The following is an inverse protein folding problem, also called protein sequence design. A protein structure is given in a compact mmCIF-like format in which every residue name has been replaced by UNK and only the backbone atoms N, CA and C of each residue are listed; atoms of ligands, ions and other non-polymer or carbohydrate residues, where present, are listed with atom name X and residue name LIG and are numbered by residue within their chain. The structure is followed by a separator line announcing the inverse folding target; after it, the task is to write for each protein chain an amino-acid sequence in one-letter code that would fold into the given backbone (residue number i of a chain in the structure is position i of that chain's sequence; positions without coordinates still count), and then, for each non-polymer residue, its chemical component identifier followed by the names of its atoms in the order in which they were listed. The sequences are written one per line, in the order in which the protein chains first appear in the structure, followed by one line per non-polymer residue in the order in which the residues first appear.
data_IF_414148732455
#
_entry.id   IF_414148732455
#
_cell.length_a   1.000
_cell.length_b   1.000
_cell.length_c   1.000
_cell.angle_alpha   90.00
_cell.angle_beta   90.00
_cell.angle_gamma   90.00
#
_symmetry.space_group_name_H-M   'P 1'
#
loop_
_entity.id
_entity.type
_entity.pdbx_description
1 polymer ?
#
# COMPACT_ATOMS: atom_id res chain seq x y z
N UNK A 1 71.67 -27.34 2.66
CA UNK A 1 71.22 -26.69 1.50
C UNK A 1 70.07 -26.96 1.81
N UNK A 2 68.86 -26.51 2.46
CA UNK A 2 68.57 -25.24 2.76
C UNK A 2 68.00 -24.21 1.35
N UNK A 3 66.61 -24.33 1.22
CA UNK A 3 65.61 -23.29 -0.13
C UNK A 3 65.24 -24.61 -0.88
N UNK A 4 64.56 -24.62 -1.43
CA UNK A 4 63.29 -24.27 -2.07
C UNK A 4 61.60 -24.46 -1.19
N UNK A 5 61.61 -24.45 0.43
CA UNK A 5 60.20 -24.58 0.86
C UNK A 5 59.64 -23.34 0.68
N UNK A 6 58.58 -23.27 -0.07
CA UNK A 6 57.36 -22.09 0.58
C UNK A 6 57.50 -20.86 -0.65
N UNK A 7 57.15 -21.04 -1.83
CA UNK A 7 56.75 -19.72 -2.48
C UNK A 7 55.41 -19.49 -2.76
N UNK A 8 54.54 -19.11 -2.18
CA UNK A 8 53.04 -18.55 -2.96
C UNK A 8 52.16 -19.45 -2.65
N UNK A 9 51.91 -20.36 -1.56
CA UNK A 9 50.89 -20.49 -1.03
C UNK A 9 50.28 -19.57 -0.01
N UNK A 10 50.06 -18.37 -0.35
CA UNK A 10 49.60 -17.06 0.40
C UNK A 10 48.62 -16.07 -0.87
N UNK A 11 48.05 -16.78 -1.90
CA UNK A 11 46.92 -15.81 -1.90
C UNK A 11 45.87 -16.26 -1.16
N UNK A 12 45.82 -14.97 0.22
CA UNK A 12 45.22 -14.45 1.07
C UNK A 12 43.57 -14.56 0.50
N UNK A 13 42.74 -15.66 0.93
CA UNK A 13 41.25 -15.52 1.04
C UNK A 13 40.82 -14.22 1.77
N UNK A 14 41.12 -13.19 1.32
CA UNK A 14 40.40 -11.69 1.69
C UNK A 14 38.82 -12.12 0.36
N UNK A 15 38.12 -13.30 1.54
CA UNK A 15 36.88 -13.16 1.36
C UNK A 15 36.50 -11.97 2.02
N UNK A 16 36.26 -10.75 1.34
CA UNK A 16 35.77 -9.76 1.74
C UNK A 16 33.65 -10.32 2.11
N UNK A 17 34.13 -10.96 2.70
CA UNK A 17 32.26 -11.25 3.34
C UNK A 17 31.70 -9.53 2.94
N UNK A 18 31.13 -9.35 1.68
CA UNK A 18 30.22 -8.60 1.34
C UNK A 18 28.84 -8.83 2.03
N UNK A 19 28.91 -8.00 3.09
CA UNK A 19 27.59 -8.46 4.06
C UNK A 19 26.61 -7.87 3.01
N UNK A 20 26.15 -8.58 2.29
CA UNK A 20 24.82 -8.67 1.29
C UNK A 20 23.66 -8.41 2.13
N UNK A 21 23.05 -7.11 1.84
CA UNK A 21 21.74 -6.19 3.01
C UNK A 21 20.72 -7.29 2.67
N UNK A 22 20.09 -7.87 3.55
CA UNK A 22 19.44 -8.66 3.85
C UNK A 22 17.46 -7.95 3.36
N UNK A 23 16.38 -8.21 2.52
CA UNK A 23 15.41 -8.03 3.19
C UNK A 23 14.90 -7.80 4.16
N UNK A 24 15.14 -8.41 5.15
CA UNK A 24 14.65 -8.11 6.38
C UNK A 24 15.76 -6.93 6.58
N UNK A 25 16.70 -7.10 6.95
CA UNK A 25 17.23 -5.67 7.29
C UNK A 25 16.75 -4.62 6.47
N UNK A 26 16.97 -4.57 4.99
CA UNK A 26 16.04 -3.24 4.12
C UNK A 26 14.46 -2.73 5.03
N UNK A 27 13.68 -4.02 5.84
CA UNK A 27 12.69 -3.61 6.35
C UNK A 27 12.38 -3.06 7.50
N UNK A 28 13.16 -3.92 8.40
CA UNK A 28 13.90 -3.20 9.47
C UNK A 28 13.94 -2.02 9.69
N UNK A 29 15.38 -1.37 8.13
CA UNK A 29 15.20 0.15 8.09
C UNK A 29 14.38 0.93 7.90
N UNK A 30 13.12 0.82 6.84
CA UNK A 30 12.37 1.08 6.74
C UNK A 30 11.68 1.18 7.38
N UNK A 31 11.01 0.35 8.29
CA UNK A 31 10.33 0.74 9.53
C UNK A 31 10.84 1.48 10.72
N UNK A 32 11.95 1.70 10.66
CA UNK A 32 12.29 2.51 11.91
C UNK A 32 12.69 4.22 11.29
N UNK A 33 12.75 3.82 9.51
CA UNK A 33 12.73 4.98 9.30
C UNK A 33 11.31 6.02 9.00
N UNK A 34 10.09 4.62 9.40
CA UNK A 34 8.93 5.51 9.21
C UNK A 34 8.24 5.98 10.63
N UNK A 35 9.24 5.71 11.48
CA UNK A 35 8.89 5.96 12.70
C UNK A 35 9.02 5.04 14.03
N UNK A 36 9.15 3.67 13.66
CA UNK A 36 9.31 2.79 14.02
C UNK A 36 8.24 1.61 15.35
N UNK A 37 8.75 0.63 14.89
CA UNK A 37 7.52 -0.59 14.78
C UNK A 37 6.40 -0.06 16.59
N UNK A 38 6.63 0.51 17.47
CA UNK A 38 5.90 1.05 18.72
C UNK A 38 5.06 1.91 18.24
N UNK A 39 5.82 2.65 17.45
CA UNK A 39 4.80 3.91 16.68
C UNK A 39 4.25 3.58 15.41
N UNK A 40 4.22 3.38 15.05
CA UNK A 40 3.03 2.62 13.69
C UNK A 40 2.13 1.41 14.70
N UNK A 41 2.45 0.50 15.59
CA UNK A 41 1.38 -0.19 16.40
C UNK A 41 0.86 0.77 17.29
N UNK A 42 1.10 1.82 18.11
CA UNK A 42 0.53 2.61 18.87
C UNK A 42 -0.84 3.55 18.06
N UNK A 43 -0.96 3.56 16.70
CA UNK A 43 -2.02 4.34 15.86
C UNK A 43 -2.99 3.50 15.49
N UNK A 44 -4.08 3.76 15.78
CA UNK A 44 -5.70 2.80 15.94
C UNK A 44 -6.41 3.60 14.83
N UNK A 45 -5.95 4.66 14.22
CA UNK A 45 -7.24 5.24 13.57
C UNK A 45 -5.83 6.25 12.59
N UNK A 46 -6.61 6.67 11.83
CA UNK A 46 -5.80 7.89 10.56
C UNK A 46 -7.36 8.53 9.69
N UNK A 47 -6.87 9.89 9.48
CA UNK A 47 -7.97 10.40 8.59
C UNK A 47 -6.97 11.55 7.86
N UNK A 48 -7.22 10.77 6.32
CA UNK A 48 -6.59 12.17 5.50
C UNK A 48 -6.89 12.71 4.47
N UNK A 49 -7.21 13.83 4.21
CA UNK A 49 -7.71 15.00 3.65
C UNK A 49 -7.05 15.29 2.77
N UNK A 50 -7.17 15.74 0.72
CA UNK A 50 -6.23 16.43 0.06
C UNK A 50 -6.52 16.18 -1.17
N UNK A 51 -6.05 16.74 -2.18
CA UNK A 51 -7.21 17.52 -3.78
C UNK A 51 -6.06 16.69 -4.80
N UNK A 52 -6.78 16.12 -5.18
CA UNK A 52 -6.49 15.54 -6.66
C UNK A 52 -6.59 16.44 -7.74
N UNK A 53 -5.16 16.12 -8.84
CA UNK A 53 -5.35 16.48 -10.28
C UNK A 53 -5.49 15.47 -10.74
N UNK A 54 -6.02 15.26 -11.99
CA UNK A 54 -6.16 13.93 -12.74
C UNK A 54 -5.84 14.60 -14.15
N UNK A 55 -5.45 14.16 -15.11
CA UNK A 55 -5.81 13.98 -16.91
C UNK A 55 -6.29 14.91 -17.28
N UNK A 56 -6.45 16.12 -18.31
CA UNK A 56 -7.34 16.47 -18.68
C UNK A 56 -7.95 17.81 -17.69
N UNK A 57 -7.11 18.01 -16.69
CA UNK A 57 -7.23 19.35 -15.80
C UNK A 57 -8.15 19.56 -14.60
N UNK A 58 -8.96 17.75 -14.74
CA UNK A 58 -9.53 17.42 -13.41
C UNK A 58 -9.10 17.79 -12.01
N UNK A 59 -10.14 18.12 -11.40
CA UNK A 59 -9.55 18.28 -9.91
C UNK A 59 -10.74 18.17 -8.86
N UNK A 60 -10.30 17.10 -7.42
CA UNK A 60 -11.45 17.18 -6.81
C UNK A 60 -10.90 16.82 -5.56
N UNK A 61 -11.57 16.45 -4.60
CA UNK A 61 -11.48 16.29 -3.07
C UNK A 61 -11.39 15.19 -2.86
N UNK A 62 -9.95 14.59 -2.36
CA UNK A 62 -9.88 12.96 -1.55
C UNK A 62 -9.62 13.13 -0.35
N UNK A 63 -10.82 12.00 0.43
CA UNK A 63 -10.65 11.79 1.38
C UNK A 63 -10.14 9.99 2.20
N UNK A 64 -9.73 9.82 2.89
CA UNK A 64 -9.49 8.21 3.48
C UNK A 64 -9.42 8.18 4.81
N UNK A 65 -10.02 7.51 5.19
CA UNK A 65 -10.30 6.73 6.82
C UNK A 65 -9.72 6.01 6.93
N UNK A 66 -8.89 5.25 8.19
CA UNK A 66 -8.89 3.97 8.70
C UNK A 66 -8.59 3.76 10.08
N UNK A 67 -9.32 2.70 10.19
CA UNK A 67 -9.42 2.30 11.20
C UNK A 67 -9.00 0.64 12.02
N UNK A 68 -8.24 0.18 12.84
CA UNK A 68 -7.67 -1.39 12.76
C UNK A 68 -8.70 -2.20 13.59
N UNK A 69 -9.26 -3.28 13.09
CA UNK A 69 -7.99 -3.93 12.62
C UNK A 69 -7.74 -3.65 11.06
N UNK A 70 -9.01 -3.63 10.45
CA UNK A 70 -8.77 -3.28 8.80
C UNK A 70 -9.93 -2.43 8.49
N UNK A 71 -10.47 -1.18 8.58
CA UNK A 71 -11.15 -0.70 8.34
C UNK A 71 -11.10 0.41 7.21
N UNK A 72 -11.29 0.90 5.95
CA UNK A 72 -10.95 1.64 5.57
C UNK A 72 -12.34 2.32 4.60
N UNK A 73 -11.96 2.85 4.15
CA UNK A 73 -12.80 4.53 3.64
C UNK A 73 -12.73 5.03 3.04
N UNK A 74 -12.68 4.92 1.72
CA UNK A 74 -12.28 5.95 0.96
C UNK A 74 -12.97 6.96 -0.06
N UNK A 75 -13.13 8.33 -0.19
CA UNK A 75 -13.96 9.27 -0.66
C UNK A 75 -13.46 10.09 -1.70
N UNK A 76 -14.11 10.15 -3.15
CA UNK A 76 -13.62 11.51 -3.70
C UNK A 76 -14.86 12.35 -3.98
N UNK A 77 -14.80 13.23 -3.96
CA UNK A 77 -15.67 14.33 -4.04
C UNK A 77 -15.44 15.47 -5.30
N UNK A 78 -16.36 15.69 -5.97
CA UNK A 78 -16.05 16.54 -7.31
C UNK A 78 -17.50 16.94 -7.26
N UNK A 79 -18.09 18.61 -7.67
CA UNK A 79 -19.16 19.34 -8.19
C UNK A 79 -20.32 18.79 -6.89
N UNK A 80 -19.86 18.62 -5.53
CA UNK A 80 -20.97 18.24 -4.79
C UNK A 80 -21.07 16.90 -4.61
N UNK A 81 -20.79 15.63 -6.17
CA UNK A 81 -21.15 14.81 -5.91
C UNK A 81 -20.22 13.79 -5.05
N UNK A 82 -20.62 12.60 -4.41
CA UNK A 82 -19.54 11.94 -3.47
C UNK A 82 -19.41 10.46 -3.64
N UNK A 83 -18.28 9.77 -4.69
CA UNK A 83 -18.06 8.61 -4.82
C UNK A 83 -17.31 7.99 -3.15
N UNK A 84 -17.47 6.62 -2.84
CA UNK A 84 -17.29 6.16 -1.92
C UNK A 84 -17.16 4.92 -2.14
N UNK A 85 -15.91 4.16 -1.74
CA UNK A 85 -15.33 2.95 -1.06
C UNK A 85 -14.87 2.72 0.03
N UNK A 86 -15.20 1.66 0.79
CA UNK A 86 -15.61 1.39 1.96
C UNK A 86 -15.13 -0.35 2.36
N UNK A 87 -14.46 -0.97 3.24
CA UNK A 87 -14.45 -1.84 3.64
C UNK A 87 -14.67 -1.95 5.12
N UNK A 88 -15.10 -3.10 5.48
CA UNK A 88 -16.19 -3.06 7.17
C UNK A 88 -14.94 -3.67 7.99
N UNK A 89 -13.86 -4.53 7.21
CA UNK A 89 -13.18 -6.05 8.22
C UNK A 89 -13.71 -6.87 7.60
N UNK A 90 -15.06 -7.51 6.59
CA UNK A 90 -15.41 -8.17 6.18
C UNK A 90 -16.14 -8.44 5.19
N UNK A 91 -16.51 -6.90 4.65
CA UNK A 91 -17.69 -6.77 3.37
C UNK A 91 -17.22 -5.59 2.69
N UNK A 92 -17.54 -5.18 1.69
CA UNK A 92 -16.66 -3.87 0.76
C UNK A 92 -17.96 -3.54 0.29
N UNK A 93 -18.09 -2.01 0.18
CA UNK A 93 -18.79 -1.38 -0.58
C UNK A 93 -18.64 0.18 -0.93
N UNK A 94 -19.32 0.43 -2.50
CA UNK A 94 -19.76 1.66 -2.83
C UNK A 94 -20.37 2.18 -3.62
N UNK A 95 -20.34 3.65 -3.35
CA UNK A 95 -21.27 4.30 -4.26
C UNK A 95 -20.13 5.33 -5.21
N UNK A 96 -20.75 5.17 -6.61
CA UNK A 96 -20.21 5.65 -7.97
C UNK A 96 -20.88 6.54 -8.91
N UNK A 97 -21.09 7.86 -7.84
CA UNK A 97 -22.04 8.61 -9.24
C UNK A 97 -21.92 9.37 -9.94
N UNK A 98 -20.79 9.07 -10.36
CA UNK A 98 -19.65 9.15 -11.49
C UNK A 98 -20.17 8.67 -13.12
N UNK A 99 -20.31 7.05 -12.38
CA UNK A 99 -20.93 6.17 -13.58
C UNK A 99 -22.71 5.98 -13.31
N UNK A 100 -22.87 6.95 -13.00
CA UNK A 100 -24.66 6.74 -13.03
C UNK A 100 -24.90 6.16 -11.54
N UNK A 101 -24.79 5.68 -10.88
CA UNK A 101 -24.37 4.32 -9.86
C UNK A 101 -24.37 5.22 -8.60
N UNK A 102 -26.05 6.23 -8.02
CA UNK A 102 -26.26 6.79 -6.54
C UNK A 102 -26.18 5.82 -5.48
N UNK A 103 -26.91 5.35 -5.68
CA UNK A 103 -27.46 3.90 -4.73
C UNK A 103 -25.60 3.19 -4.23
N UNK A 104 -25.66 2.95 -2.77
CA UNK A 104 -24.76 2.09 -2.69
C UNK A 104 -24.73 0.32 -3.14
N UNK A 105 -23.98 -0.25 -3.74
CA UNK A 105 -23.84 -1.51 -3.90
C UNK A 105 -22.50 -2.43 -2.93
N UNK A 106 -22.83 -3.43 -3.45
CA UNK A 106 -21.80 -4.13 -2.65
C UNK A 106 -20.35 -4.52 -3.93
N UNK A 107 -18.97 -4.92 -3.42
CA UNK A 107 -18.21 -4.90 -4.54
C UNK A 107 -17.71 -6.21 -4.75
N UNK A 108 -17.95 -6.53 -6.05
CA UNK A 108 -16.87 -7.80 -6.28
C UNK A 108 -16.07 -8.69 -5.49
N UNK A 109 -15.58 -9.43 -5.31
CA UNK A 109 -14.26 -10.02 -5.05
C UNK A 109 -13.10 -9.40 -5.70
N UNK A 110 -13.03 -9.10 -6.88
CA UNK A 110 -11.93 -8.74 -8.39
C UNK A 110 -11.29 -6.97 -7.99
N UNK A 111 -12.87 -6.44 -7.28
CA UNK A 111 -12.94 -5.14 -7.49
C UNK A 111 -12.46 -4.56 -5.94
N UNK A 112 -12.64 -5.49 -4.99
CA UNK A 112 -11.61 -5.03 -3.54
C UNK A 112 -10.52 -5.14 -3.67
N UNK A 113 -9.72 -5.72 -4.38
CA UNK A 113 -8.03 -5.89 -4.24
C UNK A 113 -7.39 -4.57 -4.03
N UNK A 114 -7.57 -3.73 -4.14
CA UNK A 114 -7.05 -2.10 -3.66
C UNK A 114 -7.25 -2.01 -2.74
N UNK A 115 -8.81 -1.58 -2.36
CA UNK A 115 -8.95 -1.61 -1.08
C UNK A 115 -8.45 -2.57 0.70
N UNK A 116 -8.63 -3.67 -0.22
CA UNK A 116 -7.66 -4.70 1.21
C UNK A 116 -6.62 -4.33 1.05
N UNK A 117 -5.77 -3.91 0.04
CA UNK A 117 -4.16 -3.30 0.63
C UNK A 117 -4.48 -2.26 1.45
N UNK A 118 -4.97 -0.92 1.04
CA UNK A 118 -4.96 0.02 1.78
C UNK A 118 -5.85 -0.08 3.07
N UNK A 119 -6.64 -1.24 3.71
CA UNK A 119 -7.43 -1.88 4.62
C UNK A 119 -6.05 -1.92 5.81
N UNK A 120 -5.03 -2.79 4.96
CA UNK A 120 -3.92 -3.21 5.61
C UNK A 120 -3.02 -1.70 6.50
N UNK A 121 -3.87 -1.47 7.52
CA UNK A 121 -3.45 -0.05 8.60
C UNK A 121 -1.63 -0.10 8.30
N UNK A 122 -1.25 -1.59 8.51
CA UNK A 122 0.59 -1.14 8.34
C UNK A 122 1.09 -1.45 7.24
N UNK A 123 0.42 -1.95 6.38
CA UNK A 123 1.19 -1.97 5.06
C UNK A 123 1.69 -3.62 4.85
N UNK A 124 1.93 -4.23 3.68
CA UNK A 124 2.60 -5.49 3.37
C UNK A 124 4.16 -5.84 4.05
N UNK A 125 4.84 -4.76 4.40
CA UNK A 125 6.21 -4.62 4.55
C UNK A 125 6.03 -4.94 6.21
N UNK A 126 5.26 -4.63 7.22
CA UNK A 126 5.00 -5.03 8.48
C UNK A 126 4.11 -6.16 8.79
N UNK A 127 5.02 -6.76 10.01
CA UNK A 127 4.72 -8.22 9.80
C UNK A 127 4.81 -9.15 8.81
N UNK A 128 5.19 -8.99 7.95
CA UNK A 128 4.80 -9.93 6.44
C UNK A 128 4.99 -11.24 6.44
N UNK A 129 5.52 -11.79 7.69
CA UNK A 129 6.02 -13.33 8.06
C UNK A 129 4.20 -13.77 8.65
N UNK A 130 3.65 -12.73 9.27
CA UNK A 130 2.86 -13.27 10.27
C UNK A 130 1.96 -13.00 8.80
N UNK A 131 1.35 -12.06 7.84
CA UNK A 131 0.49 -12.26 6.98
C UNK A 131 0.65 -13.04 6.57
N UNK A 132 1.52 -14.09 6.12
CA UNK A 132 1.50 -14.96 4.70
C UNK A 132 2.52 -14.23 3.54
N UNK A 133 2.72 -12.92 3.81
CA UNK A 133 3.53 -12.72 2.73
C UNK A 133 5.35 -13.14 2.67
N UNK A 134 5.73 -12.80 1.43
CA UNK A 134 7.10 -13.15 1.15
C UNK A 134 8.12 -11.72 0.67
N UNK A 135 9.41 -11.71 1.06
CA UNK A 135 9.74 -10.75 0.51
C UNK A 135 11.24 -10.92 0.24
N UNK A 136 11.62 -10.47 -1.16
CA UNK A 136 13.04 -10.69 -1.74
C UNK A 136 13.52 -8.99 -1.73
N UNK A 137 15.16 -9.19 -1.50
CA UNK A 137 15.88 -8.01 -1.75
C UNK A 137 16.65 -8.09 -3.43
N UNK A 138 16.41 -7.50 -4.01
CA UNK A 138 16.49 -7.51 -5.61
C UNK A 138 17.87 -7.04 -6.34
N UNK A 139 18.61 -5.96 -5.18
CA UNK A 139 19.51 -5.55 -5.46
C UNK A 139 19.06 -3.95 -5.39
N UNK A 140 20.28 -2.94 -5.87
CA UNK A 140 20.14 -1.52 -6.17
C UNK A 140 19.55 -1.62 -7.99
N UNK A 141 18.45 -0.41 -7.90
CA UNK A 141 18.09 -0.04 -9.45
C UNK A 141 17.89 1.09 -9.53
N UNK A 142 17.25 1.51 -10.47
CA UNK A 142 17.39 3.44 -10.54
C UNK A 142 16.07 4.04 -11.05
N UNK A 143 15.54 5.01 -10.23
CA UNK A 143 14.28 5.62 -10.53
C UNK A 143 14.64 7.04 -11.37
N UNK A 144 14.74 7.39 -12.59
CA UNK A 144 14.92 8.98 -13.46
C UNK A 144 16.33 9.22 -12.88
N UNK A 145 17.21 8.46 -13.13
CA UNK A 145 18.93 8.28 -13.15
C UNK A 145 19.34 8.10 -11.39
N UNK A 146 18.27 8.75 -10.45
CA UNK A 146 18.77 7.87 -9.02
C UNK A 146 18.73 6.48 -8.43
N UNK A 147 19.39 6.09 -7.54
CA UNK A 147 19.60 4.79 -6.78
C UNK A 147 18.47 4.69 -6.25
N UNK A 148 18.43 3.17 -5.93
CA UNK A 148 17.28 3.08 -4.76
C UNK A 148 17.23 1.46 -4.65
N UNK A 149 17.16 1.10 -3.50
CA UNK A 149 17.46 -0.30 -2.94
C UNK A 149 15.87 -1.03 -3.54
N UNK A 150 15.24 -1.83 -4.25
CA UNK A 150 14.56 -3.04 -4.69
C UNK A 150 13.80 -4.34 -3.81
N UNK A 151 12.94 -4.14 -3.30
CA UNK A 151 12.47 -4.72 -2.45
C UNK A 151 11.13 -5.56 -3.65
N UNK A 152 11.13 -6.92 -3.18
CA UNK A 152 9.82 -7.86 -4.07
C UNK A 152 8.96 -8.49 -2.67
N UNK A 153 7.79 -7.94 -2.59
CA UNK A 153 6.53 -8.64 -1.57
C UNK A 153 5.70 -9.29 -2.51
N UNK A 154 5.88 -10.77 -2.54
CA UNK A 154 5.00 -11.37 -2.72
C UNK A 154 3.54 -11.57 -1.51
N UNK A 155 2.51 -11.34 -1.51
CA UNK A 155 1.21 -11.02 -0.89
C UNK A 155 0.68 -12.50 -0.98
N UNK A 156 0.11 -12.93 0.11
CA UNK A 156 -0.68 -14.30 0.22
C UNK A 156 -1.51 -14.82 -0.63
N UNK A 157 -2.20 -13.54 -1.70
CA UNK A 157 -3.53 -13.89 -2.10
C UNK A 157 -2.31 -14.16 -3.74
N UNK A 158 -1.16 -13.95 -3.72
CA UNK A 158 -0.24 -14.17 -5.28
C UNK A 158 0.11 -12.75 -5.78
N UNK A 159 -0.24 -11.42 -5.40
CA UNK A 159 -0.41 -10.16 -5.90
C UNK A 159 1.70 -9.62 -5.87
N UNK A 160 1.52 -9.27 -6.88
CA UNK A 160 3.03 -8.83 -6.14
C UNK A 160 3.24 -7.44 -5.73
N UNK A 161 3.85 -6.38 -5.17
CA UNK A 161 4.41 -5.36 -4.28
C UNK A 161 5.90 -5.02 -4.54
N UNK A 162 5.93 -4.45 -5.87
CA UNK A 162 7.81 -4.17 -5.60
C UNK A 162 7.75 -2.65 -4.79
N UNK A 163 8.55 -2.60 -3.84
CA UNK A 163 9.32 -0.82 -2.87
C UNK A 163 10.41 -0.80 -3.55
N UNK A 164 10.20 0.80 -3.87
CA UNK A 164 11.41 1.53 -4.44
C UNK A 164 12.31 2.19 -3.21
N UNK A 165 12.86 1.82 -2.44
CA UNK A 165 13.33 2.43 -1.13
C UNK A 165 14.94 3.68 -1.35
N UNK A 166 14.52 4.54 -1.07
CA UNK A 166 15.81 5.62 -1.21
C UNK A 166 16.48 5.11 -0.45
N UNK A 167 17.92 5.21 -0.61
CA UNK A 167 18.91 4.52 0.06
C UNK A 167 19.77 5.10 1.57
N UNK A 168 19.42 6.78 1.17
CA UNK A 168 19.41 7.40 2.85
C UNK A 168 18.85 7.69 3.45
N UNK A 169 17.71 7.39 3.56
CA UNK A 169 16.50 7.71 4.23
C UNK A 169 15.68 6.47 4.46
N UNK A 170 15.87 5.55 3.69
CA UNK A 170 15.13 4.41 3.76
C UNK A 170 13.67 4.28 3.46
N UNK A 171 12.78 5.57 2.99
CA UNK A 171 11.66 5.86 2.77
C UNK A 171 11.64 5.16 1.76
N UNK A 172 10.28 4.99 1.13
CA UNK A 172 9.75 4.41 0.16
C UNK A 172 9.48 5.81 -0.94
N UNK A 173 10.03 5.45 -2.07
CA UNK A 173 9.70 6.88 -3.29
C UNK A 173 8.65 5.89 -4.34
N UNK A 174 8.57 4.87 -4.25
CA UNK A 174 7.76 4.13 -5.41
C UNK A 174 7.29 3.12 -4.78
N UNK A 175 6.09 2.56 -5.19
CA UNK A 175 5.82 1.05 -5.60
C UNK A 175 5.37 1.26 -6.97
N UNK A 176 5.23 -0.45 -6.94
CA UNK A 176 4.47 -0.76 -8.32
C UNK A 176 3.51 -2.41 -7.91
N UNK A 177 2.57 -2.09 -8.19
CA UNK A 177 1.62 -3.21 -7.62
C UNK A 177 1.42 -4.22 -9.03
N UNK A 178 1.66 -5.42 -8.65
CA UNK A 178 0.82 -6.42 -10.23
C UNK A 178 -0.26 -7.08 -9.65
N UNK A 179 -1.27 -7.17 -10.20
CA UNK A 179 -2.43 -7.99 -9.28
C UNK A 179 -3.18 -8.83 -10.84
N UNK A 180 -3.15 -10.15 -10.74
CA UNK A 180 -3.69 -11.35 -11.57
C UNK A 180 -4.87 -11.26 -10.89
N UNK A 181 -5.60 -10.64 -11.92
CA UNK A 181 -6.65 -10.88 -12.13
C UNK A 181 -7.86 -11.40 -13.51
N UNK A 182 -8.15 -13.11 -13.23
CA UNK A 182 -8.93 -13.72 -14.36
C UNK A 182 -8.24 -13.76 -15.56
N UNK A 183 -6.67 -14.07 -14.82
CA UNK A 183 -5.43 -14.27 -16.02
C UNK A 183 -4.86 -13.03 -16.89
N UNK A 184 -5.69 -11.92 -16.28
CA UNK A 184 -4.98 -10.82 -16.52
C UNK A 184 -4.25 -9.82 -16.07
N UNK A 185 -3.47 -8.95 -15.96
CA UNK A 185 -2.39 -8.40 -15.23
C UNK A 185 -2.77 -7.34 -15.57
N UNK A 186 -2.75 -6.24 -13.74
CA UNK A 186 -3.26 -5.18 -13.95
C UNK A 186 -1.89 -4.51 -13.19
N UNK A 187 -1.09 -3.42 -13.76
CA UNK A 187 0.17 -2.86 -13.49
C UNK A 187 -0.43 -1.70 -13.18
N UNK A 188 0.10 -0.91 -12.02
CA UNK A 188 0.34 0.28 -11.54
C UNK A 188 1.16 0.64 -10.99
N UNK A 189 1.41 2.09 -11.20
CA UNK A 189 3.01 2.68 -10.33
C UNK A 189 2.39 4.03 -8.96
N UNK A 190 3.00 4.06 -7.81
CA UNK A 190 2.72 5.26 -7.69
C UNK A 190 3.92 5.70 -6.51
N UNK A 191 4.33 7.18 -6.84
CA UNK A 191 5.45 7.88 -6.53
C UNK A 191 5.08 8.22 -5.53
N UNK A 192 5.58 8.66 -4.29
CA UNK A 192 5.46 8.99 -2.83
C UNK A 192 6.55 10.02 -3.11
N UNK A 193 6.27 11.01 -2.12
CA UNK A 193 6.69 12.32 -2.07
C UNK A 193 6.77 13.25 -0.98
N UNK A 194 7.51 14.16 -0.96
CA UNK A 194 7.44 15.54 0.44
C UNK A 194 7.14 14.92 2.07
N UNK A 195 7.59 13.81 2.07
CA UNK A 195 7.48 13.05 3.53
C UNK A 195 7.44 14.18 4.82
N UNK A 196 6.10 13.91 5.51
CA UNK A 196 6.60 14.73 6.76
C UNK A 196 6.12 14.19 7.86
N UNK A 197 6.47 14.57 9.16
CA UNK A 197 6.25 13.58 10.21
C UNK A 197 5.21 13.79 11.14
N UNK A 198 4.01 13.00 11.38
CA UNK A 198 2.49 12.93 11.34
C UNK A 198 2.57 12.27 13.04
N UNK A 199 2.30 12.72 14.61
CA UNK A 199 2.82 12.13 16.00
C UNK A 199 3.58 11.61 15.51
N UNK A 200 4.96 11.35 14.97
CA UNK A 200 5.97 10.34 15.12
C UNK A 200 6.10 9.71 14.12
N UNK A 201 5.29 9.55 13.25
CA UNK A 201 5.57 8.90 12.05
C UNK A 201 5.54 9.92 10.58
N UNK A 202 6.74 9.06 9.78
CA UNK A 202 6.68 9.50 8.32
C UNK A 202 5.45 9.46 7.35
N UNK A 203 4.70 10.04 7.01
CA UNK A 203 3.89 10.13 6.17
C UNK A 203 4.07 10.77 4.69
N UNK A 204 3.74 10.56 3.53
CA UNK A 204 3.98 11.16 2.07
C UNK A 204 2.73 12.28 1.94
N UNK A 205 3.09 13.27 1.32
CA UNK A 205 2.19 14.25 1.27
C UNK A 205 2.03 14.80 -0.48
N UNK A 206 2.71 13.85 -0.84
CA UNK A 206 2.80 13.55 -2.48
C UNK A 206 3.05 12.23 -3.01
N UNK A 207 1.31 12.23 -3.59
CA UNK A 207 1.15 10.93 -4.35
C UNK A 207 1.09 11.26 -5.55
N UNK A 208 1.72 10.32 -6.66
CA UNK A 208 1.02 10.48 -8.23
C UNK A 208 1.07 8.36 -8.77
N UNK A 209 -0.25 8.19 -8.84
CA UNK A 209 -0.14 7.09 -9.08
C UNK A 209 -1.20 6.52 -10.62
N UNK A 210 -1.15 5.62 -11.52
CA UNK A 210 -1.85 4.98 -12.55
C UNK A 210 -0.92 4.19 -13.49
N UNK A 211 -2.03 3.50 -14.45
CA UNK A 211 -1.22 2.37 -14.81
C UNK A 211 0.24 2.64 -15.83
N UNK A 212 1.16 1.69 -15.12
CA UNK A 212 2.43 1.44 -15.42
C UNK A 212 2.78 1.93 -17.05
N UNK A 213 1.79 1.65 -17.68
CA UNK A 213 2.00 1.41 -19.02
C UNK A 213 1.32 2.88 -20.07
N UNK A 214 1.00 3.69 -19.02
CA UNK A 214 0.41 4.84 -19.61
C UNK A 214 0.69 5.96 -18.21
N UNK A 215 1.87 6.18 -18.40
CA UNK A 215 1.94 7.55 -17.61
C UNK A 215 1.37 8.96 -17.77
N UNK A 216 0.51 9.26 -18.77
CA UNK A 216 -0.25 10.59 -18.88
C UNK A 216 -1.33 10.37 -18.51
N UNK A 217 -2.36 9.06 -18.31
CA UNK A 217 -3.09 9.01 -16.81
C UNK A 217 -3.21 9.20 -15.36
N UNK A 218 -2.28 9.11 -14.98
CA UNK A 218 -1.59 9.26 -14.09
C UNK A 218 -2.46 10.67 -12.93
N UNK A 219 -3.01 10.25 -11.97
CA UNK A 219 -3.53 11.32 -11.07
C UNK A 219 -2.30 11.68 -9.89
N UNK A 220 -2.52 12.71 -9.55
CA UNK A 220 -1.59 13.09 -8.06
C UNK A 220 -2.37 13.76 -7.48
N UNK A 221 -2.27 13.37 -6.02
CA UNK A 221 -2.55 13.83 -4.53
C UNK A 221 -1.56 14.64 -3.88
N UNK A 222 -2.33 16.00 -3.78
CA UNK A 222 -1.01 16.42 -2.56
C UNK A 222 -2.52 16.51 -1.69
N UNK A 223 -2.14 16.16 -0.15
CA UNK A 223 -2.39 15.74 0.75
C UNK A 223 -2.08 17.02 1.47
N UNK A 224 -3.13 17.29 1.97
CA UNK A 224 -3.10 19.04 2.96
C UNK A 224 -3.41 18.82 4.50
N UNK A 225 -4.24 17.62 5.02
CA UNK A 225 -4.07 17.12 6.22
C UNK A 225 -3.60 15.78 6.87
N UNK A 226 -3.21 15.09 7.74
CA UNK A 226 -3.74 14.04 7.98
C UNK A 226 -3.44 14.04 9.41
N UNK A 227 -4.43 13.15 9.99
CA UNK A 227 -4.80 13.32 11.54
C UNK A 227 -4.78 12.08 12.12
N UNK A 228 -4.04 11.12 13.25
CA UNK A 228 -3.84 10.29 13.39
C UNK A 228 -4.75 10.25 14.92
N UNK A 229 -5.15 9.02 15.49
CA UNK A 229 -5.93 8.00 17.02
C UNK A 229 -6.88 9.94 16.73
N UNK A 230 -7.42 10.10 15.54
CA UNK A 230 -9.10 10.47 15.95
C UNK A 230 -10.18 9.73 16.10
N UNK A 231 -11.22 10.32 16.70
CA UNK A 231 -12.30 9.06 17.20
C UNK A 231 -12.85 9.17 15.89
N UNK A 232 -12.75 7.85 15.78
CA UNK A 232 -13.59 7.36 14.14
C UNK A 232 -14.90 6.11 15.24
N UNK A 233 -15.81 6.25 13.83
CA UNK A 233 -17.20 5.01 14.79
C UNK A 233 -16.56 3.81 13.49
N UNK A 234 -16.63 2.46 14.03
CA UNK A 234 -17.00 1.38 12.84
C UNK A 234 -18.81 1.71 12.11
N UNK A 235 -19.35 2.17 12.58
CA UNK A 235 -20.42 2.35 11.70
C UNK A 235 -20.12 3.80 10.50
N UNK A 236 -19.16 4.10 10.51
CA UNK A 236 -18.59 5.05 9.21
C UNK A 236 -18.29 4.11 7.89
N UNK A 237 -17.93 3.11 8.08
CA UNK A 237 -17.26 1.66 7.44
C UNK A 237 -18.62 1.04 7.20
N UNK A 238 -19.49 0.39 7.75
CA UNK A 238 -20.71 -0.75 7.96
C UNK A 238 -20.54 -0.28 6.67
N UNK A 239 -20.86 -1.46 5.82
CA UNK A 239 -22.30 -1.29 4.95
C UNK A 239 -23.86 -0.91 5.39
N UNK A 240 -24.14 0.29 4.18
CA UNK A 240 -25.34 0.71 4.13
C UNK A 240 -26.55 -0.36 4.75
N UNK A 241 -27.09 0.12 5.54
CA UNK A 241 -28.75 -0.86 5.55
C UNK A 241 -29.66 -1.21 4.79
N UNK A 242 -29.96 -0.28 3.15
CA UNK A 242 -30.05 -0.62 2.46
C UNK A 242 -29.71 -2.11 1.56
N UNK A 243 -28.61 -2.19 2.02
CA UNK A 243 -28.23 -3.31 1.28
C UNK A 243 -27.82 -4.82 1.74
N UNK A 244 -27.98 -4.37 3.40
CA UNK A 244 -28.21 -5.27 4.45
C UNK A 244 -29.77 -6.42 4.57
N UNK A 245 -30.60 -5.51 3.72
CA UNK A 245 -31.93 -5.92 3.49
C UNK A 245 -32.14 -6.91 2.52
N UNK A 246 -31.16 -6.53 1.09
CA UNK A 246 -31.70 -7.40 0.03
C UNK A 246 -30.48 -8.49 -0.21
N UNK A 247 -30.30 -8.70 1.25
CA UNK A 247 -29.58 -10.47 1.46
C UNK A 247 -30.51 -11.60 1.22
N UNK A 248 -30.83 -12.60 -0.24
CA UNK A 248 -31.61 -12.90 -0.50
C UNK A 248 -32.05 -14.38 1.29
N UNK A 249 -32.99 -14.08 1.80
CA UNK A 249 -33.33 -15.14 2.97
C UNK A 249 -33.18 -16.51 2.48
N UNK A 250 -32.24 -17.30 2.80
CA UNK A 250 -31.89 -18.87 2.29
C UNK A 250 -33.17 -19.54 2.98
N UNK A 251 -34.14 -19.87 2.10
CA UNK A 251 -34.62 -20.40 2.25
C UNK A 251 -34.19 -21.63 2.62
N UNK A 252 -34.49 -21.98 4.09
CA UNK A 252 -34.31 -22.85 5.06
C UNK A 252 -35.93 -24.32 3.98
N UNK A 253 -35.18 -24.71 3.10
CA UNK A 253 -35.99 -26.13 2.79
C UNK A 253 -35.72 -26.84 3.99
N UNK A 254 -36.94 -26.64 4.32
CA UNK A 254 -37.55 -27.67 5.25
C UNK A 254 -37.72 -29.08 5.00
N UNK A 255 -36.69 -30.67 5.18
CA UNK A 255 -37.38 -31.54 5.00
C UNK A 255 -38.70 -31.85 5.26
N UNK A 256 -39.32 -32.67 4.76
CA UNK A 256 -40.12 -33.09 4.42
C UNK A 256 -39.59 -34.72 3.71
#
# INVERSE_FOLDING_TARGET
MRQFLILLFAVLCCSVFASSQTADELISKNIKAKGGMDAIKAIKSVRMAGRLDAAGGFTGRVGQENMRPNLVRETFSLQGMTAVQAYDGSTAWQIQPFGGHKDPQLMGEDDVRDLLIDSDFDGPLVDYKAKGNTVEYLGHDTIDGDDVLRLKVTLKNGDIVYYYLDPDTFLEIRTERQEFVRGSVRENVTDLGSYKKVAGLMYPFSIASGPKNDPSSWQSVTMEKIEVNVPLGSSEFAVPASLSKEAPKRQESAKQ
#
